data_IF_994489765400
#
_entry.id   IF_994489765400
#
_cell.length_a   1.000
_cell.length_b   1.000
_cell.length_c   1.000
_cell.angle_alpha   90.00
_cell.angle_beta   90.00
_cell.angle_gamma   90.00
#
_symmetry.space_group_name_H-M   'P 1'
#
loop_
_entity.id
_entity.type
_entity.pdbx_description
1 polymer ?
#
# COMPACT_ATOMS: atom_id res chain seq x y z
N UNK A 1 -29.55 -19.40 27.11
CA UNK A 1 -29.86 -19.47 28.28
C UNK A 1 -29.51 -17.92 28.98
N UNK A 2 -29.37 -17.00 28.05
CA UNK A 2 -29.64 -15.53 28.63
C UNK A 2 -31.14 -14.90 28.32
N UNK A 3 -31.77 -15.48 27.91
CA UNK A 3 -33.11 -15.00 27.01
C UNK A 3 -34.53 -15.35 28.10
N UNK A 4 -34.09 -16.23 29.39
CA UNK A 4 -35.13 -16.87 30.74
C UNK A 4 -34.62 -16.11 31.88
N UNK A 5 -33.72 -15.32 31.58
CA UNK A 5 -33.38 -14.46 33.21
C UNK A 5 -33.81 -13.17 32.98
N UNK A 6 -34.38 -12.38 32.04
CA UNK A 6 -34.73 -10.92 31.88
C UNK A 6 -36.37 -10.76 32.22
N UNK A 7 -36.93 -12.21 31.97
CA UNK A 7 -38.47 -11.39 32.23
C UNK A 7 -38.86 -11.47 33.83
N UNK A 8 -38.15 -12.17 34.44
CA UNK A 8 -38.14 -12.50 36.32
C UNK A 8 -37.93 -11.27 36.81
N UNK A 9 -36.73 -10.64 36.36
CA UNK A 9 -36.43 -9.25 37.10
C UNK A 9 -37.54 -7.81 36.82
N UNK A 10 -38.14 -7.72 35.33
CA UNK A 10 -39.08 -6.96 35.00
C UNK A 10 -40.60 -7.16 35.78
N UNK A 11 -40.55 -8.78 35.76
CA UNK A 11 -41.86 -8.59 36.89
C UNK A 11 -41.78 -8.19 38.08
N UNK A 12 -40.78 -8.51 38.57
CA UNK A 12 -40.43 -7.75 40.12
C UNK A 12 -40.64 -6.06 40.11
N UNK A 13 -40.08 -5.52 39.31
CA UNK A 13 -40.26 -4.46 39.33
C UNK A 13 -41.32 -3.28 38.87
N UNK A 14 -42.47 -3.86 38.06
CA UNK A 14 -44.05 -4.20 37.68
C UNK A 14 -44.62 -4.11 39.02
N UNK A 15 -44.38 -4.95 40.43
CA UNK A 15 -45.12 -5.00 41.64
C UNK A 15 -44.75 -4.06 42.97
N UNK A 16 -43.58 -3.53 42.75
CA UNK A 16 -42.71 -2.72 43.74
C UNK A 16 -43.47 -0.85 43.58
N UNK A 17 -43.97 -0.63 45.09
CA UNK A 17 -44.20 0.44 45.13
C UNK A 17 -43.29 1.46 44.68
N UNK A 18 -43.30 2.92 44.55
CA UNK A 18 -42.79 3.85 44.07
C UNK A 18 -41.04 3.93 45.08
N UNK A 19 -41.43 3.62 46.24
CA UNK A 19 -39.76 3.78 47.20
C UNK A 19 -38.85 2.25 46.75
N UNK A 20 -39.27 0.95 45.93
CA UNK A 20 -39.27 0.00 45.64
C UNK A 20 -38.16 0.18 44.38
N UNK A 21 -39.06 0.81 43.63
CA UNK A 21 -38.29 1.45 42.02
C UNK A 21 -37.15 2.30 42.31
N UNK A 22 -37.38 3.23 43.20
CA UNK A 22 -35.81 4.79 43.20
C UNK A 22 -34.59 3.46 43.97
N UNK A 23 -35.16 2.54 44.74
CA UNK A 23 -33.96 1.64 44.99
C UNK A 23 -33.22 0.62 44.23
N UNK A 24 -33.78 0.00 43.49
CA UNK A 24 -33.63 -0.97 42.52
C UNK A 24 -33.18 -0.17 41.64
N UNK A 25 -33.09 1.27 40.80
CA UNK A 25 -33.18 2.19 39.93
C UNK A 25 -31.19 2.94 40.28
N UNK A 26 -31.55 2.70 41.60
CA UNK A 26 -30.28 3.66 42.57
C UNK A 26 -29.23 2.59 42.19
N UNK A 27 -29.39 1.34 42.73
CA UNK A 27 -28.56 0.04 42.97
C UNK A 27 -28.01 -0.17 41.12
N UNK A 28 -29.28 -0.08 40.52
CA UNK A 28 -28.65 -0.69 39.07
C UNK A 28 -27.27 0.90 38.56
N UNK A 29 -27.88 1.89 38.64
CA UNK A 29 -26.76 2.94 38.27
C UNK A 29 -25.30 2.93 39.20
N UNK A 30 -25.55 2.73 40.40
CA UNK A 30 -23.80 2.56 40.92
C UNK A 30 -23.20 1.09 40.41
N UNK A 31 -24.18 0.03 39.57
CA UNK A 31 -23.83 -1.22 39.64
C UNK A 31 -23.04 -0.53 38.29
N UNK A 32 -23.66 0.27 37.08
CA UNK A 32 -23.50 0.77 36.19
C UNK A 32 -21.75 1.40 35.73
N UNK A 33 -21.76 2.32 36.89
CA UNK A 33 -20.99 3.32 36.97
C UNK A 33 -19.56 2.37 37.70
N UNK A 34 -19.91 1.58 38.32
CA UNK A 34 -18.36 0.59 38.90
C UNK A 34 -17.51 -0.41 37.62
N UNK A 35 -18.96 -0.48 36.69
CA UNK A 35 -18.36 -1.30 35.62
C UNK A 35 -17.50 0.00 34.94
N UNK A 36 -17.97 1.09 34.77
CA UNK A 36 -17.11 1.87 33.85
C UNK A 36 -16.15 2.44 34.28
N UNK A 37 -15.72 2.24 35.67
CA UNK A 37 -14.49 2.73 36.36
C UNK A 37 -13.38 1.40 36.20
N UNK A 38 -13.86 0.72 36.22
CA UNK A 38 -13.02 -1.00 35.27
C UNK A 38 -12.33 -1.07 33.96
N UNK A 39 -12.80 -0.25 32.51
CA UNK A 39 -12.44 0.03 31.53
C UNK A 39 -11.92 1.27 31.42
N UNK A 40 -10.85 1.92 31.67
CA UNK A 40 -9.25 2.60 32.18
C UNK A 40 -8.15 2.04 31.96
N UNK A 41 -7.49 1.07 31.13
CA UNK A 41 -6.42 0.69 30.67
C UNK A 41 -5.80 1.26 29.86
N UNK A 42 -5.29 2.52 30.50
CA UNK A 42 -4.40 3.54 29.88
C UNK A 42 -3.36 3.02 28.80
N UNK A 43 -3.39 3.21 27.57
CA UNK A 43 -2.07 2.14 27.21
C UNK A 43 -0.91 3.19 27.73
N UNK A 44 0.00 2.05 27.64
CA UNK A 44 1.79 2.74 28.37
C UNK A 44 2.11 3.69 26.88
N UNK A 45 2.51 4.50 27.13
CA UNK A 45 3.09 5.25 26.30
C UNK A 45 4.03 4.23 25.33
N UNK A 46 3.99 4.39 24.10
CA UNK A 46 4.97 3.72 23.22
C UNK A 46 6.34 4.48 23.73
N UNK A 47 7.28 3.27 24.27
CA UNK A 47 8.82 3.44 24.40
C UNK A 47 9.24 3.83 22.66
N UNK A 48 9.60 4.95 22.52
CA UNK A 48 10.77 5.07 21.42
C UNK A 48 11.93 3.85 21.36
N UNK A 49 11.62 2.62 20.16
CA UNK A 49 13.29 2.26 20.02
C UNK A 49 13.81 3.62 18.78
N UNK A 50 14.99 2.78 19.41
CA UNK A 50 15.78 3.97 18.13
C UNK A 50 16.11 3.74 16.89
N UNK A 51 15.61 4.51 15.58
CA UNK A 51 16.05 4.57 14.57
C UNK A 51 16.80 3.47 14.27
N UNK A 52 17.12 2.95 13.23
CA UNK A 52 18.50 1.78 12.90
C UNK A 52 18.70 2.70 11.79
N UNK A 53 20.15 2.82 12.12
CA UNK A 53 21.15 4.02 11.21
C UNK A 53 20.89 4.28 9.83
N UNK A 54 20.70 5.13 9.49
CA UNK A 54 20.69 5.74 8.01
C UNK A 54 22.07 5.69 7.71
N UNK A 55 22.47 4.95 6.29
CA UNK A 55 23.58 5.10 5.90
C UNK A 55 23.17 4.20 4.28
N UNK A 56 22.36 5.25 3.53
CA UNK A 56 22.29 4.52 2.16
C UNK A 56 22.36 5.69 1.17
N UNK A 57 23.24 6.52 0.81
CA UNK A 57 24.05 7.72 -0.12
C UNK A 57 23.76 7.73 -1.58
N UNK A 58 22.25 8.29 -1.81
CA UNK A 58 21.76 8.53 -3.79
C UNK A 58 22.92 9.25 -4.07
N UNK A 59 23.49 8.52 -5.07
CA UNK A 59 24.45 9.43 -6.34
C UNK A 59 23.27 9.98 -7.01
N UNK A 60 22.82 10.76 -6.90
CA UNK A 60 22.36 12.19 -8.22
C UNK A 60 23.51 11.95 -9.64
N UNK A 61 22.97 12.02 -10.41
CA UNK A 61 24.45 12.69 -11.46
C UNK A 61 23.31 12.81 -12.95
N UNK A 62 23.40 14.07 -13.23
CA UNK A 62 23.36 14.64 -14.54
C UNK A 62 22.52 15.08 -15.03
N UNK A 63 21.48 16.49 -14.69
CA UNK A 63 20.97 17.10 -15.71
C UNK A 63 22.12 18.30 -16.13
N UNK A 64 22.52 18.57 -17.15
CA UNK A 64 22.81 19.38 -17.67
C UNK A 64 22.75 19.71 -19.33
N UNK A 65 22.11 21.03 -18.71
CA UNK A 65 22.30 22.80 -19.83
C UNK A 65 22.35 22.78 -21.12
N UNK A 66 21.52 23.56 -21.22
CA UNK A 66 21.38 23.84 -22.31
C UNK A 66 22.33 25.23 -22.90
N UNK A 67 22.92 25.74 -24.17
CA UNK A 67 23.37 26.76 -24.05
C UNK A 67 23.33 26.90 -25.78
N UNK A 68 22.96 28.64 -26.13
CA UNK A 68 22.13 29.19 -26.58
C UNK A 68 23.44 29.74 -27.56
N UNK A 69 23.67 30.06 -29.13
CA UNK A 69 24.05 30.69 -29.56
C UNK A 69 23.55 31.35 -31.00
N UNK A 70 23.84 33.03 -31.54
CA UNK A 70 23.09 34.17 -31.47
C UNK A 70 22.12 34.35 -32.68
N UNK A 71 21.18 35.13 -33.19
CA UNK A 71 20.57 35.68 -34.14
C UNK A 71 21.03 36.58 -34.95
N UNK A 72 21.63 36.43 -36.39
CA UNK A 72 21.36 37.53 -36.72
C UNK A 72 20.25 37.86 -38.35
N UNK A 73 19.81 38.46 -38.67
CA UNK A 73 18.87 38.64 -40.09
C UNK A 73 19.38 39.82 -41.18
N UNK A 74 19.04 39.79 -42.15
CA UNK A 74 18.17 38.66 -42.96
C UNK A 74 19.16 38.85 -44.55
N UNK A 75 18.96 38.57 -45.46
CA UNK A 75 18.92 38.70 -46.97
C UNK A 75 18.54 37.73 -47.49
N UNK A 76 17.03 38.03 -48.77
CA UNK A 76 16.65 37.72 -49.84
C UNK A 76 16.67 36.69 -50.38
N UNK A 77 15.29 36.17 -50.42
CA UNK A 77 14.75 34.89 -51.31
C UNK A 77 14.52 35.24 -52.65
N UNK A 78 15.84 34.49 -53.81
CA UNK A 78 15.29 34.03 -54.86
C UNK A 78 14.62 33.00 -54.54
N UNK A 79 13.08 32.89 -55.63
CA UNK A 79 12.50 31.91 -55.96
C UNK A 79 13.11 30.14 -56.59
N UNK A 80 12.74 29.44 -56.06
CA UNK A 80 13.95 28.13 -56.36
C UNK A 80 13.29 27.54 -57.72
N UNK A 81 14.70 27.42 -58.36
CA UNK A 81 14.16 26.59 -59.72
C UNK A 81 14.02 24.65 -59.41
N UNK A 82 13.57 23.69 -60.32
CA UNK A 82 13.22 22.58 -59.89
C UNK A 82 14.50 22.14 -60.09
N UNK A 83 15.10 21.11 -58.47
CA UNK A 83 15.44 20.97 -57.89
C UNK A 83 15.18 18.81 -58.59
N UNK A 84 15.99 17.88 -59.19
CA UNK A 84 15.91 16.96 -58.95
C UNK A 84 15.93 15.95 -58.14
N UNK A 85 15.54 15.13 -58.18
CA UNK A 85 15.46 14.49 -56.66
C UNK A 85 16.87 13.70 -57.04
N UNK A 86 17.63 13.95 -55.74
CA UNK A 86 18.55 13.22 -55.54
C UNK A 86 18.34 12.06 -54.51
N UNK A 87 19.35 11.02 -55.41
CA UNK A 87 19.65 9.56 -54.86
C UNK A 87 19.32 9.46 -53.40
N UNK A 88 18.40 8.13 -52.85
CA UNK A 88 17.86 8.35 -51.64
C UNK A 88 19.26 7.68 -50.71
N UNK A 89 19.28 8.45 -49.66
CA UNK A 89 20.45 8.37 -48.39
C UNK A 89 20.83 6.72 -48.08
N UNK A 90 21.94 6.16 -47.79
CA UNK A 90 21.94 4.72 -47.68
C UNK A 90 21.42 4.26 -46.12
N UNK A 91 20.48 3.26 -45.98
CA UNK A 91 19.22 3.15 -44.86
C UNK A 91 20.33 3.21 -43.79
N UNK A 92 20.37 3.69 -42.92
CA UNK A 92 19.99 3.75 -41.64
C UNK A 92 20.00 2.50 -41.12
N UNK A 93 21.31 1.86 -40.46
CA UNK A 93 20.79 0.61 -39.28
C UNK A 93 19.88 0.57 -38.23
N UNK A 94 18.37 -0.05 -38.73
CA UNK A 94 17.61 -0.14 -37.51
C UNK A 94 18.51 -0.54 -36.18
N UNK A 95 18.39 0.12 -35.08
CA UNK A 95 18.88 0.20 -33.39
C UNK A 95 18.57 -1.68 -33.39
N UNK A 96 19.59 -2.10 -32.94
CA UNK A 96 18.68 -3.71 -32.12
C UNK A 96 17.89 -3.26 -31.26
N UNK A 97 16.74 -4.33 -31.81
CA UNK A 97 15.62 -3.94 -30.53
C UNK A 97 16.38 -5.01 -29.50
N UNK A 98 16.89 -4.74 -28.46
CA UNK A 98 17.26 -5.88 -26.99
C UNK A 98 15.91 -6.53 -27.09
N UNK A 99 15.75 -8.19 -26.77
CA UNK A 99 14.43 -9.12 -26.73
C UNK A 99 14.31 -8.30 -25.55
N UNK A 100 12.96 -7.82 -25.33
CA UNK A 100 12.11 -7.60 -24.24
C UNK A 100 11.70 -8.87 -22.98
N UNK A 101 12.70 -8.71 -22.03
CA UNK A 101 12.69 -9.49 -21.04
C UNK A 101 11.24 -9.84 -20.11
N UNK A 102 10.65 -11.00 -20.30
CA UNK A 102 9.24 -11.32 -20.14
C UNK A 102 9.56 -11.42 -18.18
N UNK A 103 8.43 -11.20 -17.01
CA UNK A 103 8.53 -11.36 -15.93
C UNK A 103 8.34 -12.58 -16.01
N UNK A 104 8.83 -12.91 -14.67
CA UNK A 104 8.54 -14.46 -13.64
C UNK A 104 7.14 -14.61 -13.40
N UNK A 105 6.47 -13.64 -12.58
CA UNK A 105 5.54 -13.61 -12.62
C UNK A 105 4.73 -11.81 -12.47
N UNK A 106 3.24 -11.69 -12.72
CA UNK A 106 3.02 -10.34 -12.77
C UNK A 106 1.12 -10.68 -12.23
N UNK A 107 0.91 -9.71 -11.50
CA UNK A 107 -0.58 -9.68 -10.73
C UNK A 107 -0.85 -8.53 -10.59
N UNK A 108 -1.97 -7.90 -10.83
CA UNK A 108 -2.80 -6.70 -10.94
C UNK A 108 -4.35 -6.69 -10.11
N UNK A 109 -4.50 -5.67 -9.26
CA UNK A 109 -6.37 -5.76 -8.43
C UNK A 109 -6.44 -4.29 -9.19
N UNK A 110 -8.13 -4.50 -9.08
CA UNK A 110 -8.81 -3.27 -9.67
C UNK A 110 -9.01 -2.15 -8.44
N UNK A 111 -8.91 -0.71 -8.93
CA UNK A 111 -9.12 0.23 -7.94
C UNK A 111 -10.83 0.51 -7.95
N UNK A 112 -11.06 0.11 -6.79
CA UNK A 112 -12.40 -0.28 -6.19
C UNK A 112 -13.21 1.29 -5.81
N UNK A 113 -12.51 2.49 -5.58
CA UNK A 113 -12.99 3.69 -5.05
C UNK A 113 -11.92 4.60 -5.73
N UNK A 114 -13.16 5.38 -5.82
CA UNK A 114 -12.51 6.93 -6.76
C UNK A 114 -12.07 7.78 -5.49
N UNK A 115 -12.10 7.47 -4.73
CA UNK A 115 -11.54 8.14 -3.88
C UNK A 115 -9.63 8.57 -3.83
N UNK A 116 -9.40 9.97 -4.31
CA UNK A 116 -7.71 10.45 -4.56
C UNK A 116 -6.67 10.01 -3.37
N UNK A 117 -7.21 9.74 -2.31
CA UNK A 117 -6.13 10.24 -0.84
C UNK A 117 -5.49 8.67 -0.82
N UNK A 118 -7.01 8.17 -1.01
CA UNK A 118 -6.08 6.53 -1.02
C UNK A 118 -5.94 6.08 -2.15
N UNK A 119 -6.18 6.11 -3.45
CA UNK A 119 -5.52 5.93 -4.98
C UNK A 119 -3.88 6.90 -4.89
N UNK A 120 -4.04 7.99 -4.20
CA UNK A 120 -2.45 8.83 -3.91
C UNK A 120 -1.48 7.60 -2.95
N UNK A 121 -2.27 7.22 -1.63
CA UNK A 121 -1.46 6.55 -0.77
C UNK A 121 -0.76 4.88 -1.35
N UNK A 122 -1.57 4.16 -2.58
CA UNK A 122 -1.12 3.35 -2.92
C UNK A 122 -0.26 3.57 -4.01
N UNK A 123 -0.18 4.74 -4.53
CA UNK A 123 0.69 5.50 -5.80
C UNK A 123 1.99 5.47 -4.90
N UNK A 124 1.70 6.20 -3.99
CA UNK A 124 3.23 6.27 -3.07
C UNK A 124 3.67 5.03 -2.52
N UNK A 125 3.05 4.35 -2.11
CA UNK A 125 3.74 3.16 -1.64
C UNK A 125 4.59 1.92 -2.77
N UNK A 126 3.68 2.19 -3.87
CA UNK A 126 4.21 1.74 -5.02
C UNK A 126 5.39 2.24 -5.70
N UNK A 127 5.80 3.61 -5.25
CA UNK A 127 7.00 4.29 -6.11
C UNK A 127 8.17 3.77 -5.06
N UNK A 128 8.08 3.68 -3.24
CA UNK A 128 8.88 3.18 -2.37
C UNK A 128 9.34 1.67 -2.89
N UNK A 129 8.13 0.74 -3.67
CA UNK A 129 8.78 -0.46 -4.01
C UNK A 129 9.45 -1.16 -5.05
N UNK A 130 8.90 0.64 -6.13
CA UNK A 130 9.16 -0.13 -7.63
C UNK A 130 10.77 -0.14 -7.88
N UNK A 131 11.50 -1.13 -8.17
CA UNK A 131 12.95 -1.18 -8.83
C UNK A 131 13.35 -2.42 -7.39
N UNK A 132 12.65 -2.75 -6.27
CA UNK A 132 13.64 -3.32 -4.74
C UNK A 132 13.71 -4.30 -5.87
N UNK A 133 14.92 -4.77 -5.09
CA UNK A 133 16.41 -6.57 -5.96
C UNK A 133 16.48 -6.66 -4.47
N UNK A 134 16.48 -8.12 -4.71
CA UNK A 134 16.46 -8.97 -4.00
C UNK A 134 17.53 -10.17 -4.58
N UNK A 135 18.46 -10.32 -3.84
CA UNK A 135 19.54 -10.72 -4.05
C UNK A 135 19.46 -12.77 -3.49
N UNK A 136 19.80 -13.56 -4.29
CA UNK A 136 19.38 -14.85 -3.37
C UNK A 136 20.01 -15.22 -2.18
N UNK A 137 18.81 -15.49 -1.34
CA UNK A 137 18.70 -15.85 0.22
C UNK A 137 17.90 -14.32 1.23
N UNK A 138 17.61 -13.48 0.15
CA UNK A 138 17.16 -12.10 0.87
C UNK A 138 16.10 -12.08 1.02
N UNK A 139 15.51 -11.21 1.84
CA UNK A 139 13.97 -11.26 2.52
C UNK A 139 13.48 -9.88 2.44
N UNK A 140 12.50 -9.78 2.08
CA UNK A 140 11.67 -8.63 1.26
C UNK A 140 10.30 -8.47 2.91
N UNK A 141 10.23 -7.61 3.23
CA UNK A 141 9.63 -6.84 4.31
C UNK A 141 8.64 -5.98 3.88
N UNK A 142 7.38 -5.87 3.72
CA UNK A 142 6.37 -4.49 3.09
C UNK A 142 6.61 -3.26 4.19
N UNK A 143 6.13 -3.76 5.61
CA UNK A 143 6.70 -2.56 6.35
C UNK A 143 7.54 -1.87 6.15
N UNK A 144 9.30 -2.90 6.33
CA UNK A 144 10.97 -2.12 6.57
C UNK A 144 10.72 -0.77 4.94
N UNK A 145 10.33 -1.58 3.91
CA UNK A 145 10.25 -1.13 2.53
C UNK A 145 9.47 0.13 2.22
N UNK A 146 7.84 0.28 3.38
CA UNK A 146 6.80 1.08 2.76
C UNK A 146 7.18 1.92 3.93
N UNK A 147 7.77 1.87 5.41
CA UNK A 147 7.41 2.67 6.58
C UNK A 147 6.03 2.84 7.25
N UNK A 148 6.41 3.58 8.33
CA UNK A 148 5.16 4.06 8.95
C UNK A 148 4.09 4.63 8.45
N UNK A 149 2.99 4.26 8.33
CA UNK A 149 1.83 5.31 7.50
C UNK A 149 1.34 6.33 7.97
N UNK A 150 2.14 7.00 8.22
CA UNK A 150 1.71 8.83 8.85
C UNK A 150 1.80 9.76 7.99
N UNK A 151 1.44 11.09 8.40
CA UNK A 151 1.26 12.42 7.48
C UNK A 151 2.87 12.85 7.41
N UNK A 152 3.94 12.49 8.44
CA UNK A 152 5.03 12.65 8.37
C UNK A 152 6.01 11.84 7.33
N UNK A 153 5.59 10.76 6.68
CA UNK A 153 5.80 9.94 5.59
C UNK A 153 5.40 10.02 4.49
N UNK A 154 4.66 11.22 4.70
CA UNK A 154 3.50 12.02 3.12
C UNK A 154 2.72 10.79 2.88
N UNK A 155 1.84 9.95 3.94
CA UNK A 155 0.69 9.41 3.82
C UNK A 155 -0.64 10.08 3.93
N UNK A 156 -1.70 9.75 3.17
CA UNK A 156 -2.80 10.93 3.75
C UNK A 156 -3.64 9.74 3.78
N UNK A 157 -4.72 10.42 4.96
CA UNK A 157 -5.65 10.01 5.39
C UNK A 157 -6.93 9.28 4.28
N UNK A 158 -7.80 8.06 4.67
CA UNK A 158 -8.10 7.61 3.78
C UNK A 158 -9.30 6.39 4.65
N UNK A 159 -10.23 5.70 3.92
CA UNK A 159 -10.44 4.00 4.74
C UNK A 159 -9.68 3.35 4.70
N UNK A 160 -9.57 3.09 6.67
CA UNK A 160 -8.65 1.44 6.36
C UNK A 160 -9.55 1.31 7.41
N UNK A 161 -9.65 -0.03 7.78
CA UNK A 161 -10.46 -1.50 8.63
C UNK A 161 -9.74 -1.66 9.56
N UNK A 162 -10.55 -1.17 10.41
CA UNK A 162 -10.14 -1.20 12.28
C UNK A 162 -11.02 -2.18 12.85
N UNK A 163 -10.31 -3.48 13.63
CA UNK A 163 -11.39 -4.33 14.50
C UNK A 163 -12.73 -4.83 13.72
N UNK A 164 -12.64 -4.68 12.01
CA UNK A 164 -13.61 -5.27 11.11
C UNK A 164 -14.39 -4.46 10.75
N UNK A 165 -14.45 -2.68 11.63
CA UNK A 165 -15.16 -1.28 10.72
C UNK A 165 -14.04 -0.61 10.13
N UNK A 166 -14.91 0.45 9.58
CA UNK A 166 -14.04 1.48 8.56
C UNK A 166 -14.19 2.55 9.16
N UNK A 167 -12.56 2.65 9.40
CA UNK A 167 -12.36 4.31 10.09
C UNK A 167 -11.47 4.97 9.38
N UNK A 168 -11.17 5.80 9.38
CA UNK A 168 -10.77 6.99 8.79
C UNK A 168 -9.23 7.32 9.12
N UNK A 169 -7.92 6.93 8.62
CA UNK A 169 -6.24 6.61 8.81
C UNK A 169 -5.45 7.09 7.77
N UNK A 170 -4.30 7.00 8.45
CA UNK A 170 -3.13 7.40 7.45
C UNK A 170 -3.06 5.84 6.58
N UNK A 171 -2.58 6.30 5.19
CA UNK A 171 -2.59 4.77 4.37
C UNK A 171 -3.48 4.29 4.03
N UNK A 172 -4.45 4.60 4.38
CA UNK A 172 -6.10 3.81 3.45
C UNK A 172 -5.31 3.20 2.08
N UNK A 173 -5.64 2.06 1.80
CA UNK A 173 -5.08 1.39 0.75
C UNK A 173 -4.03 0.29 0.55
N UNK A 174 -3.36 0.86 1.22
CA UNK A 174 -1.90 0.04 1.45
C UNK A 174 -1.96 -1.27 1.14
N UNK A 175 -3.11 -1.82 2.06
CA UNK A 175 -3.57 -3.34 1.97
C UNK A 175 -3.51 -3.91 0.55
N UNK A 176 -4.19 -3.47 -0.10
CA UNK A 176 -4.16 -3.20 -1.58
C UNK A 176 -3.01 -3.92 -2.91
N UNK A 177 -1.89 -2.73 -2.00
CA UNK A 177 -0.79 -2.72 -2.51
C UNK A 177 0.38 -4.21 -2.20
N UNK A 178 -0.17 -4.48 -1.02
CA UNK A 178 0.63 -5.26 -0.34
C UNK A 178 -0.05 -6.63 -0.86
N UNK A 179 -1.25 -7.13 -0.59
CA UNK A 179 -1.98 -7.96 -1.59
C UNK A 179 -1.95 -8.14 -3.50
N UNK A 180 -1.52 -6.97 -3.80
CA UNK A 180 -0.85 -7.62 -5.22
C UNK A 180 0.56 -7.49 -5.70
N UNK A 181 1.22 -7.29 -4.25
CA UNK A 181 2.67 -7.56 -4.24
C UNK A 181 2.86 -9.29 -3.89
N UNK A 182 1.68 -9.74 -2.87
CA UNK A 182 2.00 -11.39 -2.23
C UNK A 182 1.70 -12.02 -3.94
N UNK A 183 0.79 -11.98 -4.05
CA UNK A 183 0.12 -13.02 -5.42
C UNK A 183 1.04 -12.87 -6.31
N UNK A 184 1.88 -11.79 -6.99
CA UNK A 184 3.03 -11.32 -7.82
C UNK A 184 3.98 -11.86 -7.44
N UNK A 185 4.52 -12.21 -6.18
CA UNK A 185 5.82 -13.34 -5.30
C UNK A 185 5.37 -14.43 -5.08
N UNK A 186 4.07 -15.14 -5.20
CA UNK A 186 3.33 -16.17 -4.89
C UNK A 186 3.60 -17.17 -6.52
N UNK A 187 3.27 -16.18 -7.01
CA UNK A 187 2.57 -17.08 -8.57
C UNK A 187 3.97 -16.97 -9.09
N UNK A 188 5.36 -15.74 -8.90
CA UNK A 188 7.14 -16.04 -8.86
C UNK A 188 7.68 -17.45 -8.18
N UNK A 189 6.71 -18.05 -7.58
CA UNK A 189 7.41 -18.84 -6.67
C UNK A 189 8.48 -18.48 -5.29
N UNK A 190 8.54 -17.63 -5.48
CA UNK A 190 9.12 -16.75 -4.07
C UNK A 190 8.51 -18.02 -2.79
N UNK A 191 9.46 -17.82 -1.65
CA UNK A 191 8.58 -18.25 -0.22
C UNK A 191 8.10 -17.10 0.31
N UNK A 192 7.18 -17.38 0.81
CA UNK A 192 5.75 -16.57 1.56
C UNK A 192 6.46 -16.80 3.11
N UNK A 193 6.72 -16.16 4.13
CA UNK A 193 7.00 -15.98 5.42
C UNK A 193 6.43 -15.73 6.23
N UNK A 194 5.67 -14.67 5.78
CA UNK A 194 4.43 -13.94 6.49
C UNK A 194 3.45 -13.47 5.75
N UNK A 195 2.35 -13.90 5.84
CA UNK A 195 1.12 -13.23 5.28
C UNK A 195 -0.42 -13.58 6.53
N UNK A 196 -0.91 -12.16 6.56
CA UNK A 196 -2.53 -12.43 7.26
C UNK A 196 -3.32 -11.90 6.08
N UNK A 197 -4.38 -12.31 6.77
CA UNK A 197 -5.56 -11.99 5.75
C UNK A 197 -6.72 -11.00 6.08
N UNK A 198 -7.22 -10.47 5.74
CA UNK A 198 -8.15 -9.18 6.34
C UNK A 198 -9.20 -10.44 6.74
N UNK A 199 -9.74 -9.36 8.11
CA UNK A 199 -11.14 -9.64 8.86
C UNK A 199 -12.08 -9.86 8.39
N UNK A 200 -12.19 -9.38 7.02
CA UNK A 200 -13.51 -9.04 5.92
C UNK A 200 -12.91 -9.16 4.79
N UNK A 201 -14.03 -9.65 4.03
CA UNK A 201 -13.62 -9.87 2.36
C UNK A 201 -13.23 -8.26 2.03
N UNK A 202 -12.32 -7.92 1.45
CA UNK A 202 -11.48 -6.90 -0.08
C UNK A 202 -12.04 -6.36 -1.07
N UNK A 203 -12.99 -7.14 -1.73
CA UNK A 203 -13.39 -7.20 -2.72
C UNK A 203 -12.70 -7.16 -4.01
N UNK A 204 -11.35 -7.10 -4.00
CA UNK A 204 -10.42 -6.80 -5.66
C UNK A 204 -9.51 -7.96 -5.48
N UNK A 205 -9.89 -8.77 -4.77
CA UNK A 205 -9.29 -9.80 -4.79
C UNK A 205 -10.20 -11.38 -4.39
N UNK A 206 -9.67 -12.59 -4.84
CA UNK A 206 -10.52 -13.90 -4.27
C UNK A 206 -10.01 -14.14 -3.33
N UNK A 207 -11.42 -14.63 -2.62
CA UNK A 207 -10.94 -15.33 -0.68
C UNK A 207 -10.25 -16.25 -0.71
N UNK A 208 -9.06 -15.75 0.29
CA UNK A 208 -7.48 -16.00 0.80
C UNK A 208 -6.60 -15.75 -0.33
N UNK A 209 -6.59 -14.67 -1.43
CA UNK A 209 -5.75 -14.37 -1.82
C UNK A 209 -5.23 -12.78 -1.46
N UNK A 210 -5.64 -12.16 -0.25
CA UNK A 210 -5.41 -10.88 0.41
C UNK A 210 -4.27 -11.23 1.03
N UNK A 211 -3.77 -9.87 1.42
CA UNK A 211 -2.12 -9.67 2.20
C UNK A 211 -2.79 -8.35 3.04
N UNK A 212 -3.00 -8.55 4.12
CA UNK A 212 -3.34 -7.36 5.25
C UNK A 212 -1.89 -6.75 5.97
N UNK A 213 -1.58 -5.67 5.94
CA UNK A 213 -0.38 -5.17 7.14
C UNK A 213 -0.45 -3.93 7.70
N UNK A 214 -0.15 -3.93 9.05
CA UNK A 214 0.33 -2.87 9.87
C UNK A 214 1.02 -2.61 10.02
N UNK A 215 1.53 -1.72 10.00
CA UNK A 215 3.18 -1.03 10.49
C UNK A 215 3.18 -1.39 11.90
N UNK A 216 3.75 -2.25 12.60
CA UNK A 216 4.29 -2.83 14.16
C UNK A 216 3.37 -3.92 14.37
N UNK A 217 2.72 -4.35 13.55
CA UNK A 217 1.99 -6.25 13.72
C UNK A 217 1.94 -6.81 12.98
N UNK A 218 1.13 -6.24 11.34
CA UNK A 218 1.08 -7.17 10.33
C UNK A 218 2.28 -6.81 9.40
N UNK A 219 2.47 -7.78 9.10
CA UNK A 219 3.90 -7.87 7.31
C UNK A 219 3.40 -8.81 6.68
N UNK A 220 3.80 -8.24 5.17
CA UNK A 220 4.27 -9.30 4.03
C UNK A 220 5.67 -9.32 3.89
N UNK A 221 5.97 -10.77 4.17
CA UNK A 221 7.47 -10.97 4.36
C UNK A 221 7.19 -12.20 2.88
N UNK A 222 8.40 -12.30 2.40
CA UNK A 222 8.73 -13.14 1.39
C UNK A 222 10.64 -13.03 1.04
N UNK A 223 10.77 -14.54 0.87
CA UNK A 223 12.29 -14.90 0.61
C UNK A 223 12.58 -15.36 -0.86
N UNK A 224 13.50 -14.44 -1.54
CA UNK A 224 13.96 -15.34 -2.84
C UNK A 224 14.98 -16.24 -2.62
N UNK A 225 14.00 -17.82 -3.11
CA UNK A 225 14.74 -18.77 -2.41
C UNK A 225 15.53 -19.33 -4.31
N UNK A 226 15.25 -18.29 -5.10
CA UNK A 226 15.89 -18.66 -6.35
C UNK A 226 17.82 -18.16 -6.35
N UNK A 227 17.96 -19.01 -7.08
CA UNK A 227 19.42 -18.62 -7.28
C UNK A 227 20.01 -17.82 -8.33
N UNK A 228 19.23 -16.41 -8.75
CA UNK A 228 19.98 -15.50 -9.36
C UNK A 228 18.53 -14.05 -8.74
N UNK A 229 19.16 -12.81 -8.97
CA UNK A 229 18.60 -11.52 -8.04
C UNK A 229 17.23 -11.56 -9.00
N UNK A 230 16.30 -11.23 -7.82
CA UNK A 230 14.95 -10.74 -8.66
C UNK A 230 14.54 -9.43 -8.25
N UNK A 231 13.81 -8.32 -9.12
CA UNK A 231 13.37 -7.04 -9.14
C UNK A 231 11.60 -6.81 -8.79
N UNK A 232 11.61 -6.36 -7.79
CA UNK A 232 9.89 -5.76 -7.71
C UNK A 232 9.41 -4.56 -8.39
N UNK A 233 8.57 -4.73 -9.42
CA UNK A 233 8.28 -3.71 -10.73
C UNK A 233 6.53 -3.50 -10.24
N UNK A 234 5.98 -2.14 -9.53
CA UNK A 234 5.26 -1.69 -8.86
C UNK A 234 4.85 -0.62 -9.68
N UNK A 235 3.51 -0.41 -10.02
CA UNK A 235 3.05 0.76 -10.78
C UNK A 235 1.39 1.02 -11.18
N UNK A 236 0.65 2.02 -10.73
CA UNK A 236 -0.74 1.97 -10.37
C UNK A 236 -1.08 3.48 -11.51
N UNK A 237 -2.60 2.79 -12.58
CA UNK A 237 -2.69 3.77 -13.07
C UNK A 237 -4.08 3.98 -12.05
N UNK A 238 -4.77 5.00 -13.39
CA UNK A 238 -6.20 5.09 -12.78
C UNK A 238 -7.50 4.38 -12.69
N UNK A 239 -6.98 2.89 -12.76
CA UNK A 239 -7.86 1.81 -13.10
C UNK A 239 -7.11 0.86 -11.61
N UNK A 240 -6.16 0.54 -11.92
CA UNK A 240 -5.35 -0.93 -11.37
C UNK A 240 -3.97 -0.46 -10.97
N UNK A 241 -4.25 -1.60 -10.13
CA UNK A 241 -2.75 -1.74 -9.08
C UNK A 241 -2.13 -2.86 -10.18
N UNK A 242 -0.86 -2.90 -10.87
CA UNK A 242 0.34 -3.39 -11.22
C UNK A 242 1.59 -4.05 -10.43
N UNK A 243 1.47 -5.58 -10.20
CA UNK A 243 3.03 -5.83 -9.39
C UNK A 243 3.33 -6.77 -10.62
N UNK A 244 4.68 -6.81 -11.00
CA UNK A 244 5.62 -8.11 -11.56
C UNK A 244 6.78 -8.30 -10.98
N UNK A 245 7.03 -9.28 -10.75
CA UNK A 245 8.50 -9.78 -10.55
C UNK A 245 9.41 -9.93 -11.40
N UNK A 246 10.92 -9.68 -11.88
CA UNK A 246 11.43 -9.87 -12.71
C UNK A 246 12.77 -10.54 -12.34
N UNK A 247 13.56 -11.67 -13.11
CA UNK A 247 14.61 -11.67 -12.82
C UNK A 247 15.28 -10.39 -13.51
N UNK A 248 16.37 -9.57 -12.06
CA UNK A 248 17.40 -8.79 -12.27
C UNK A 248 18.33 -9.31 -13.14
N UNK A 249 19.41 -8.73 -13.69
CA UNK A 249 20.14 -8.18 -14.42
C UNK A 249 21.46 -7.47 -13.57
#
# INVERSE_FOLDING_TARGET
MLYQRTNTINKLISKGGFKLKKIISFILCTFIVLILSSCRSNPKPYKEDPAPAKNMEYKESNLGKTQSVPETPPAETPKPDPVQPSPPAPAAKEPEKKPVSKPLASYSTVLLSSDKDRTYNIKHGAKKINGYKLNPGDTFSFNEVVGKRSAENGFKTAAIIVNGEYEEGFGGGVCQLSTTIFNSADKAGLQILERHDHSKTVGYVPKGRDAAVNYGSLDLKFKNTKKYPVEIRASVDDKRVYVSIWRAS
#
